data_IF_222573870351
#
_entry.id   IF_222573870351
#
_cell.length_a   1.000
_cell.length_b   1.000
_cell.length_c   1.000
_cell.angle_alpha   90.00
_cell.angle_beta   90.00
_cell.angle_gamma   90.00
#
_symmetry.space_group_name_H-M   'P 1'
#
loop_
_entity.id
_entity.type
_entity.pdbx_description
1 polymer ?
#
# COMPACT_ATOMS: atom_id res chain seq x y z
N UNK A 1 2.45 -90.79 39.78
CA UNK A 1 2.26 -90.83 40.86
C UNK A 1 2.37 -89.44 41.89
N UNK A 2 1.10 -88.98 42.02
CA UNK A 2 0.87 -87.69 42.72
C UNK A 2 1.43 -86.18 42.45
N UNK A 3 0.94 -85.31 42.44
CA UNK A 3 -1.16 -85.55 42.93
C UNK A 3 -0.44 -83.57 43.11
N UNK A 4 -1.54 -82.72 42.78
CA UNK A 4 -2.08 -81.80 43.70
C UNK A 4 -1.46 -80.46 44.24
N UNK A 5 -2.00 -79.24 44.32
CA UNK A 5 -1.68 -77.81 44.62
C UNK A 5 -1.66 -76.92 43.51
N UNK A 6 -3.65 -76.84 43.96
CA UNK A 6 -4.45 -75.60 43.88
C UNK A 6 -4.07 -74.15 44.50
N UNK A 7 -3.68 -73.55 44.15
CA UNK A 7 -3.67 -71.57 44.67
C UNK A 7 -4.10 -70.87 44.16
N UNK A 8 -5.17 -70.43 44.53
CA UNK A 8 -5.93 -69.33 44.03
C UNK A 8 -5.41 -68.15 44.87
N UNK A 9 -4.54 -67.21 43.57
CA UNK A 9 -4.37 -65.98 44.34
C UNK A 9 -5.77 -64.95 43.64
N UNK A 10 -6.23 -64.59 44.65
CA UNK A 10 -7.16 -63.51 44.08
C UNK A 10 -6.24 -62.20 44.30
N UNK A 11 -6.43 -61.78 42.93
CA UNK A 11 -6.10 -60.26 42.51
C UNK A 11 -6.86 -59.17 43.09
N UNK A 12 -6.60 -58.26 43.85
CA UNK A 12 -7.51 -57.37 44.07
C UNK A 12 -7.34 -56.14 43.20
N UNK A 13 -8.03 -55.71 41.89
CA UNK A 13 -7.83 -54.41 41.40
C UNK A 13 -8.15 -53.89 41.79
N UNK A 14 -7.36 -52.91 42.57
CA UNK A 14 -7.63 -51.38 42.92
C UNK A 14 -7.71 -50.53 41.79
N UNK A 15 -8.83 -50.03 41.46
CA UNK A 15 -8.85 -49.15 40.44
C UNK A 15 -8.54 -47.93 41.19
N UNK A 16 -7.69 -47.43 40.53
CA UNK A 16 -7.15 -45.65 40.81
C UNK A 16 -8.15 -45.20 40.01
N UNK A 17 -9.41 -44.01 40.38
CA UNK A 17 -9.82 -43.76 39.24
C UNK A 17 -8.92 -41.99 39.84
N UNK A 18 -7.80 -41.73 38.61
CA UNK A 18 -7.50 -40.28 38.03
C UNK A 18 -8.53 -39.82 37.71
N UNK A 19 -9.56 -39.13 38.91
CA UNK A 19 -10.39 -37.23 38.28
C UNK A 19 -9.16 -36.45 37.58
N UNK A 20 -9.38 -36.58 36.21
CA UNK A 20 -8.40 -35.78 35.69
C UNK A 20 -9.43 -34.46 35.50
N UNK A 21 -9.04 -33.31 36.49
CA UNK A 21 -9.24 -31.92 36.76
C UNK A 21 -9.35 -31.72 35.30
N UNK A 22 -9.31 -31.38 34.23
CA UNK A 22 -9.40 -30.46 32.98
C UNK A 22 -10.14 -29.30 33.72
N UNK A 23 -8.58 -28.23 34.23
CA UNK A 23 -9.11 -26.91 34.44
C UNK A 23 -9.21 -26.34 32.74
N UNK A 24 -10.55 -26.32 32.61
CA UNK A 24 -10.88 -25.19 31.98
C UNK A 24 -10.13 -23.60 31.78
N UNK A 25 -9.25 -23.97 30.68
CA UNK A 25 -7.96 -22.64 31.08
C UNK A 25 -9.21 -21.65 29.64
N UNK A 26 -10.05 -21.01 30.37
CA UNK A 26 -10.99 -20.06 29.43
C UNK A 26 -9.63 -19.41 29.26
N UNK A 27 -9.07 -19.44 28.04
CA UNK A 27 -7.97 -18.17 27.43
C UNK A 27 -9.48 -16.92 27.24
N UNK A 28 -8.78 -16.16 28.02
CA UNK A 28 -9.53 -14.82 27.98
C UNK A 28 -9.52 -14.43 26.67
N UNK A 29 -10.25 -14.18 26.49
CA UNK A 29 -10.85 -13.36 24.82
C UNK A 29 -10.19 -11.98 25.31
N UNK A 30 -9.04 -11.66 24.83
CA UNK A 30 -8.39 -10.47 24.58
C UNK A 30 -9.53 -9.92 23.88
N UNK A 31 -10.12 -8.62 24.98
CA UNK A 31 -11.22 -8.08 24.61
C UNK A 31 -10.46 -7.08 23.81
N UNK A 32 -10.85 -6.68 22.26
CA UNK A 32 -10.25 -6.08 21.44
C UNK A 32 -10.58 -4.53 21.53
N UNK A 33 -10.04 -3.81 22.21
CA UNK A 33 -10.34 -2.19 22.22
C UNK A 33 -11.03 -1.52 20.91
N UNK A 34 -11.79 -0.57 21.08
CA UNK A 34 -12.19 0.18 19.90
C UNK A 34 -11.45 0.98 19.53
N UNK A 35 -11.21 1.22 18.12
CA UNK A 35 -9.70 2.09 17.80
C UNK A 35 -10.20 3.62 18.13
N UNK A 36 -11.47 4.22 17.92
CA UNK A 36 -11.94 5.37 18.83
C UNK A 36 -11.31 5.94 20.02
N UNK A 37 -10.91 4.59 20.79
CA UNK A 37 -10.49 4.79 22.57
C UNK A 37 -9.00 5.63 22.50
N UNK A 38 -8.58 5.48 21.24
CA UNK A 38 -6.88 5.70 20.97
C UNK A 38 -6.77 6.97 19.94
N UNK A 39 -7.70 7.31 19.23
CA UNK A 39 -8.03 8.13 17.99
C UNK A 39 -7.93 9.88 18.62
N UNK A 40 -7.19 10.15 18.09
CA UNK A 40 -7.20 11.86 18.94
C UNK A 40 -8.42 12.53 17.84
N UNK A 41 -8.08 12.15 16.62
CA UNK A 41 -9.82 12.87 15.81
C UNK A 41 -9.95 12.01 14.61
N UNK A 42 -10.95 11.72 13.70
CA UNK A 42 -11.46 10.84 13.11
C UNK A 42 -10.81 10.45 11.80
N UNK A 43 -10.39 9.31 11.09
CA UNK A 43 -9.38 9.18 10.42
C UNK A 43 -10.04 9.82 9.15
N UNK A 44 -9.21 10.66 8.38
CA UNK A 44 -8.98 11.11 7.18
C UNK A 44 -8.90 10.20 6.08
N UNK A 45 -9.76 10.00 5.23
CA UNK A 45 -9.05 9.57 3.86
C UNK A 45 -9.41 10.67 2.53
N UNK A 46 -8.38 10.54 1.52
CA UNK A 46 -7.77 11.41 0.39
C UNK A 46 -7.84 10.58 -0.71
N UNK A 47 -8.95 10.22 -1.59
CA UNK A 47 -8.26 9.32 -2.67
C UNK A 47 -7.62 9.92 -3.57
N UNK A 48 -7.21 9.84 -4.65
CA UNK A 48 -6.45 10.44 -5.73
C UNK A 48 -7.46 10.61 -6.68
N UNK A 49 -7.11 11.68 -7.28
CA UNK A 49 -8.09 12.37 -8.74
C UNK A 49 -8.47 11.17 -9.38
N UNK A 50 -8.14 10.03 -9.79
CA UNK A 50 -8.12 9.51 -11.27
C UNK A 50 -8.56 8.42 -10.20
N UNK A 51 -8.96 7.98 -9.05
CA UNK A 51 -9.79 6.84 -8.08
C UNK A 51 -8.99 5.65 -8.09
N UNK A 52 -7.87 5.59 -8.40
CA UNK A 52 -6.86 4.30 -8.26
C UNK A 52 -6.49 4.37 -7.11
N UNK A 53 -5.99 5.13 -6.48
CA UNK A 53 -5.33 5.28 -5.11
C UNK A 53 -6.04 6.00 -3.90
N UNK A 54 -5.90 5.92 -2.59
CA UNK A 54 -6.38 7.03 -1.61
C UNK A 54 -4.98 7.14 -0.24
N UNK A 55 -4.69 8.03 0.20
CA UNK A 55 -4.31 8.16 1.11
C UNK A 55 -4.83 8.56 2.77
N UNK A 56 -4.95 7.76 3.11
CA UNK A 56 -5.95 7.73 5.06
C UNK A 56 -4.36 8.15 5.53
N UNK A 57 -5.20 8.87 6.55
CA UNK A 57 -4.49 9.16 7.95
C UNK A 57 -5.20 9.54 9.22
N UNK A 58 -4.38 9.25 10.36
CA UNK A 58 -5.60 8.84 11.39
C UNK A 58 -4.23 9.99 12.63
N UNK A 59 -4.33 10.53 13.58
CA UNK A 59 -4.04 10.50 14.87
C UNK A 59 -3.77 9.90 16.13
N UNK A 60 -3.17 9.27 16.62
CA UNK A 60 -3.61 8.19 18.19
C UNK A 60 -2.94 9.03 19.05
N UNK A 61 -3.73 8.78 20.61
CA UNK A 61 -3.48 9.49 21.57
C UNK A 61 -2.26 8.74 22.35
N UNK A 62 -2.18 7.61 21.72
CA UNK A 62 -0.51 6.49 22.57
C UNK A 62 0.09 6.16 21.19
N UNK A 63 1.57 5.73 20.95
CA UNK A 63 2.24 5.35 20.20
C UNK A 63 1.36 4.25 19.97
N UNK A 64 1.21 3.66 18.38
CA UNK A 64 0.32 2.24 18.03
C UNK A 64 1.58 2.12 16.93
N UNK A 65 1.40 0.95 16.67
CA UNK A 65 1.47 0.31 15.19
C UNK A 65 0.38 -0.04 14.24
N UNK A 66 -0.06 0.80 13.09
CA UNK A 66 -1.18 0.31 12.56
C UNK A 66 -1.20 -0.03 11.31
N UNK A 67 -2.34 -1.07 10.84
CA UNK A 67 -2.26 -0.83 9.54
C UNK A 67 -3.90 -0.93 9.19
N UNK A 68 -3.94 -0.80 7.47
CA UNK A 68 -5.73 -0.47 7.61
C UNK A 68 -6.24 -1.61 6.72
N UNK A 69 -7.27 -2.49 6.73
CA UNK A 69 -7.98 -3.10 6.23
C UNK A 69 -8.67 -2.83 5.11
N UNK A 70 -8.92 -3.01 3.92
CA UNK A 70 -10.16 -2.16 2.66
C UNK A 70 -10.00 -3.40 1.72
N UNK A 71 -10.96 -3.05 1.02
CA UNK A 71 -11.60 -3.61 -0.43
C UNK A 71 -13.28 -2.99 -1.01
N UNK A 72 -13.44 -3.36 -1.82
CA UNK A 72 -14.79 -3.31 -2.18
C UNK A 72 -16.09 -4.20 -1.97
N UNK A 73 -15.86 -4.86 -1.00
CA UNK A 73 -16.82 -5.43 0.20
C UNK A 73 -16.45 -5.33 1.07
N UNK A 74 -17.30 -5.75 2.62
CA UNK A 74 -17.60 -5.62 3.54
C UNK A 74 -16.32 -6.83 4.40
N UNK A 75 -16.14 -7.68 3.75
CA UNK A 75 -15.22 -8.75 3.55
C UNK A 75 -13.69 -8.42 3.73
N UNK A 76 -13.07 -7.23 3.01
CA UNK A 76 -12.08 -6.41 2.56
C UNK A 76 -11.76 -7.37 1.61
N UNK A 77 -10.28 -7.52 1.92
CA UNK A 77 -9.03 -8.52 1.12
C UNK A 77 -8.03 -7.56 0.75
N UNK A 78 -7.77 -6.71 0.91
CA UNK A 78 -6.54 -6.30 1.32
C UNK A 78 -5.82 -5.36 2.02
N UNK A 79 -4.40 -5.09 2.39
CA UNK A 79 -3.87 -4.81 3.63
C UNK A 79 -3.12 -3.70 3.14
N UNK A 80 -3.41 -2.32 3.88
CA UNK A 80 -1.96 -1.37 3.59
C UNK A 80 -1.46 -1.19 5.63
N UNK A 81 -0.12 -1.02 4.91
CA UNK A 81 0.35 -0.54 6.42
C UNK A 81 0.91 0.41 6.77
N UNK A 82 0.48 1.27 7.68
CA UNK A 82 1.46 2.57 7.63
C UNK A 82 3.38 2.64 7.16
N UNK A 83 3.30 3.98 6.63
CA UNK A 83 4.06 4.40 5.96
C UNK A 83 5.51 4.01 7.05
N UNK A 84 5.32 3.77 8.64
CA UNK A 84 6.54 4.57 9.52
C UNK A 84 6.63 3.58 10.18
N UNK A 85 6.44 2.31 9.85
CA UNK A 85 6.06 0.79 10.60
C UNK A 85 7.51 0.06 11.07
N UNK A 86 8.38 0.84 10.40
CA UNK A 86 9.68 0.44 10.83
C UNK A 86 10.55 1.09 11.73
N UNK A 87 10.63 2.04 12.34
CA UNK A 87 10.45 2.36 13.56
C UNK A 87 9.92 2.23 15.26
N UNK A 88 8.72 1.60 14.97
CA UNK A 88 8.30 0.97 16.11
C UNK A 88 6.55 2.00 16.22
N UNK A 89 6.37 1.88 17.39
CA UNK A 89 5.11 2.53 17.55
C UNK A 89 5.61 4.41 17.34
N UNK A 90 4.07 4.81 17.22
CA UNK A 90 4.16 5.99 16.70
C UNK A 90 2.17 7.18 17.21
N UNK A 91 2.35 8.02 16.70
CA UNK A 91 1.25 8.57 16.74
C UNK A 91 0.36 9.23 15.52
N UNK A 92 1.17 9.53 14.85
CA UNK A 92 1.05 10.09 13.52
C UNK A 92 0.49 8.75 12.61
N UNK A 93 -0.22 8.74 11.68
CA UNK A 93 -0.27 7.21 10.99
C UNK A 93 -0.75 7.59 9.44
N UNK A 94 -0.32 6.96 8.25
CA UNK A 94 -0.34 7.43 7.37
C UNK A 94 -0.41 5.86 6.36
N UNK A 95 -1.38 5.85 5.44
CA UNK A 95 -1.01 4.36 4.80
C UNK A 95 -2.17 4.83 3.10
N UNK A 96 -1.27 4.35 2.25
CA UNK A 96 -1.56 4.34 1.30
C UNK A 96 -2.59 3.11 0.20
N UNK A 97 -3.75 3.50 0.26
CA UNK A 97 -4.53 2.53 -0.40
C UNK A 97 -4.19 1.89 -1.85
N UNK A 98 -4.01 1.38 -1.98
CA UNK A 98 -3.59 0.92 -3.91
C UNK A 98 -4.42 0.25 -4.66
N UNK A 99 -4.13 -0.21 -5.96
CA UNK A 99 -5.43 -1.20 -7.00
C UNK A 99 -6.90 -1.00 -6.15
N UNK A 100 -7.32 0.12 -6.39
CA UNK A 100 -8.75 0.85 -6.27
C UNK A 100 -8.92 0.66 -7.86
N UNK A 101 -10.32 0.66 -8.03
CA UNK A 101 -11.55 1.47 -9.16
C UNK A 101 -11.85 2.54 -8.91
N UNK A 102 -12.33 3.48 -10.03
CA UNK A 102 -12.78 4.45 -9.90
C UNK A 102 -14.03 4.72 -9.83
N UNK A 103 -14.99 5.44 -9.44
CA UNK A 103 -16.49 5.47 -8.67
C UNK A 103 -16.86 4.43 -8.16
N UNK A 104 -16.24 3.56 -7.30
CA UNK A 104 -16.25 2.27 -6.34
C UNK A 104 -16.31 2.90 -4.99
N UNK A 105 -17.61 2.38 -4.37
CA UNK A 105 -17.40 1.98 -3.09
C UNK A 105 -16.34 1.51 -2.18
N UNK A 106 -15.62 1.57 -1.48
CA UNK A 106 -14.83 0.68 -0.66
C UNK A 106 -15.49 0.70 0.86
N UNK A 107 -15.13 -0.26 1.35
CA UNK A 107 -14.95 -0.61 3.12
C UNK A 107 -13.50 -0.65 3.15
N UNK A 108 -13.38 -0.05 4.60
CA UNK A 108 -12.31 -0.01 5.52
C UNK A 108 -11.98 -0.31 7.13
N UNK A 109 -11.32 -0.49 7.43
CA UNK A 109 -11.19 -0.56 9.06
C UNK A 109 -9.69 -0.97 9.41
N UNK A 110 -9.28 0.65 10.57
CA UNK A 110 -8.20 0.52 10.88
C UNK A 110 -7.96 -0.41 12.22
N UNK A 111 -6.75 -0.96 12.37
CA UNK A 111 -6.52 -1.47 13.22
C UNK A 111 -4.81 -1.26 13.85
N UNK A 112 -4.56 -1.66 15.20
CA UNK A 112 -3.63 -1.73 15.67
C UNK A 112 -2.99 -1.94 17.15
N UNK A 113 -2.04 -2.48 17.04
CA UNK A 113 -1.48 -2.65 18.36
C UNK A 113 -0.91 -1.24 19.32
N UNK A 114 -1.26 -0.91 20.42
CA UNK A 114 -1.50 0.29 21.17
C UNK A 114 -0.03 0.02 21.85
N UNK A 115 0.99 1.03 22.17
CA UNK A 115 1.97 0.71 23.90
C UNK A 115 1.94 0.21 24.59
N UNK A 116 0.37 0.18 25.18
CA UNK A 116 -0.21 -0.27 26.19
C UNK A 116 -0.16 -2.18 25.57
N UNK A 117 0.04 -2.81 24.47
CA UNK A 117 0.02 -3.76 24.32
C UNK A 117 -1.54 -4.94 24.17
N UNK A 118 -2.84 -3.86 23.72
CA UNK A 118 -3.85 -4.19 23.46
C UNK A 118 -3.83 -3.95 21.73
N UNK A 119 -4.35 -4.74 21.38
CA UNK A 119 -5.36 -4.75 19.83
C UNK A 119 -6.27 -3.85 19.83
N UNK A 120 -6.65 -2.42 19.10
CA UNK A 120 -7.49 -2.00 18.78
C UNK A 120 -8.03 -2.01 17.21
N UNK A 121 -9.70 -2.27 17.28
CA UNK A 121 -10.10 -1.98 15.90
C UNK A 121 -11.47 -0.83 15.96
N UNK A 122 -11.15 -0.32 14.61
CA UNK A 122 -12.27 0.42 14.42
C UNK A 122 -13.83 -0.52 13.73
N UNK A 123 -15.04 0.56 14.25
CA UNK A 123 -15.87 -0.48 12.85
C UNK A 123 -15.50 -0.11 11.55
N UNK A 124 -16.46 -0.44 10.73
CA UNK A 124 -16.47 -0.82 9.09
C UNK A 124 -16.73 0.60 8.42
N UNK A 125 -15.79 1.13 8.12
CA UNK A 125 -15.89 2.62 7.56
C UNK A 125 -16.02 2.43 5.96
N UNK A 126 -16.81 3.62 5.31
CA UNK A 126 -16.60 3.27 3.85
C UNK A 126 -16.03 4.79 3.04
N UNK A 127 -15.72 4.82 2.17
CA UNK A 127 -15.24 6.04 1.42
C UNK A 127 -15.61 5.58 -0.42
N UNK A 128 -15.87 6.41 -1.19
CA UNK A 128 -15.82 6.30 -2.12
C UNK A 128 -14.90 7.36 -3.23
N UNK A 129 -14.08 6.46 -4.40
CA UNK A 129 -13.35 6.72 -5.07
C UNK A 129 -14.27 7.67 -6.09
N UNK A 130 -13.59 8.55 -6.50
CA UNK A 130 -13.85 9.87 -7.38
C UNK A 130 -14.17 8.86 -8.77
N UNK A 131 -15.08 9.14 -9.75
CA UNK A 131 -15.53 8.42 -11.09
C UNK A 131 -13.72 8.81 -11.58
N UNK A 132 -13.45 7.41 -12.22
CA UNK A 132 -12.45 7.86 -13.32
C UNK A 132 -12.68 8.95 -14.13
N UNK A 133 -11.73 10.15 -14.02
CA UNK A 133 -11.62 11.41 -14.54
C UNK A 133 -11.90 11.04 -16.39
N UNK A 134 -13.55 11.67 -16.42
CA UNK A 134 -13.47 10.98 -17.71
C UNK A 134 -12.05 11.09 -18.45
N UNK A 135 -11.54 9.51 -19.20
CA UNK A 135 -10.61 9.95 -19.42
C UNK A 135 -10.34 11.11 -21.01
N UNK A 136 -9.60 12.15 -20.53
CA UNK A 136 -9.85 12.68 -21.37
C UNK A 136 -8.96 12.56 -22.83
N UNK A 137 -9.77 12.89 -23.82
CA UNK A 137 -9.29 12.56 -25.01
C UNK A 137 -8.12 12.82 -25.44
N UNK A 138 -7.59 13.24 -24.42
CA UNK A 138 -6.06 13.72 -24.46
C UNK A 138 -5.42 12.59 -24.57
N UNK A 139 -4.05 12.23 -25.41
CA UNK A 139 -3.18 11.40 -25.90
C UNK A 139 -2.35 11.14 -24.73
N UNK A 140 -1.89 9.90 -24.57
CA UNK A 140 -0.77 9.54 -23.89
C UNK A 140 0.49 10.46 -24.59
N UNK A 141 1.28 11.33 -24.70
CA UNK A 141 2.68 11.28 -25.31
C UNK A 141 3.68 10.31 -25.02
N UNK A 142 3.51 10.14 -23.54
CA UNK A 142 4.57 9.25 -22.87
C UNK A 142 4.82 7.66 -23.77
N UNK A 143 3.65 6.94 -24.16
CA UNK A 143 3.36 6.06 -24.68
C UNK A 143 4.61 5.40 -26.16
N UNK A 144 4.81 7.07 -26.55
CA UNK A 144 5.74 7.17 -28.22
C UNK A 144 7.13 7.73 -27.55
N UNK A 145 6.97 7.88 -26.55
CA UNK A 145 8.60 8.69 -26.27
C UNK A 145 9.61 7.57 -26.11
N UNK A 146 10.72 7.90 -25.94
CA UNK A 146 12.01 7.32 -25.83
C UNK A 146 12.73 7.72 -24.51
N UNK A 147 13.00 6.85 -24.06
CA UNK A 147 14.00 6.75 -22.08
C UNK A 147 15.02 7.65 -22.92
N UNK A 148 15.45 8.59 -21.96
CA UNK A 148 16.63 8.97 -22.75
C UNK A 148 17.75 8.87 -21.36
N UNK A 149 17.60 9.05 -20.46
CA UNK A 149 18.16 8.83 -19.05
C UNK A 149 17.41 8.22 -17.73
N UNK A 150 17.82 6.99 -16.62
CA UNK A 150 17.05 6.49 -15.66
C UNK A 150 18.42 6.36 -14.63
N UNK A 151 17.52 6.65 -13.50
CA UNK A 151 18.34 6.83 -11.76
C UNK A 151 19.21 5.13 -11.88
N UNK A 152 18.42 4.70 -11.84
CA UNK A 152 18.64 2.83 -12.24
C UNK A 152 17.83 1.62 -12.47
N UNK A 153 17.89 0.83 -13.00
CA UNK A 153 17.04 -0.60 -13.42
C UNK A 153 16.99 -1.84 -12.40
N UNK A 154 16.64 -2.31 -11.88
CA UNK A 154 16.39 -3.53 -10.62
C UNK A 154 17.30 -4.64 -11.70
N UNK A 155 16.20 -4.83 -13.26
CA UNK A 155 17.13 -6.18 -14.21
C UNK A 155 15.99 -5.74 -15.22
N UNK A 156 16.73 -5.97 -16.89
CA UNK A 156 15.95 -6.06 -17.89
C UNK A 156 14.27 -5.98 -17.88
N UNK A 157 13.69 -6.95 -16.86
CA UNK A 157 12.41 -7.31 -16.84
C UNK A 157 11.49 -6.03 -15.70
N UNK A 158 12.01 -5.09 -15.63
CA UNK A 158 11.97 -4.20 -14.65
C UNK A 158 12.67 -2.87 -15.63
N UNK A 159 12.78 -2.71 -16.60
CA UNK A 159 13.50 -1.83 -16.95
C UNK A 159 12.55 -0.32 -17.33
N UNK A 160 13.34 0.83 -17.60
CA UNK A 160 12.48 2.33 -17.67
C UNK A 160 11.81 2.26 -18.40
N UNK A 161 11.66 1.83 -20.15
CA UNK A 161 10.32 1.48 -21.00
C UNK A 161 9.30 1.18 -20.53
N UNK A 162 9.83 0.12 -19.46
CA UNK A 162 7.93 -0.61 -18.63
C UNK A 162 7.16 0.90 -18.45
N UNK A 163 7.85 1.74 -17.72
CA UNK A 163 6.65 2.79 -17.17
C UNK A 163 6.32 3.69 -18.38
N UNK A 164 6.31 3.67 -19.87
CA UNK A 164 5.95 4.19 -20.81
C UNK A 164 5.09 3.29 -22.02
N UNK A 165 4.64 2.22 -21.61
CA UNK A 165 4.45 1.17 -22.59
C UNK A 165 2.92 1.34 -23.09
N UNK A 166 2.10 1.93 -21.98
CA UNK A 166 0.74 1.83 -21.78
C UNK A 166 0.00 0.88 -21.51
N UNK A 167 1.42 -0.15 -20.60
CA UNK A 167 0.07 -1.79 -19.90
C UNK A 167 0.89 -1.53 -18.62
N UNK A 168 -0.02 -1.34 -17.88
CA UNK A 168 0.17 -1.37 -16.24
C UNK A 168 -0.12 -2.72 -15.45
N UNK A 169 0.28 -3.63 -16.16
CA UNK A 169 0.96 -4.50 -15.84
C UNK A 169 2.29 -5.04 -15.86
N UNK A 170 3.12 -4.52 -16.47
CA UNK A 170 4.29 -4.23 -16.52
C UNK A 170 4.74 -2.79 -15.69
N UNK A 171 6.64 -2.57 -15.02
CA UNK A 171 6.91 -1.88 -14.58
C UNK A 171 8.39 -1.56 -14.61
N UNK A 172 8.37 -0.26 -14.17
CA UNK A 172 9.79 0.45 -14.35
C UNK A 172 10.05 0.30 -12.37
N UNK A 173 11.19 -0.57 -11.95
CA UNK A 173 11.67 -1.00 -10.70
C UNK A 173 12.69 -0.57 -10.80
N UNK A 174 13.43 0.66 -9.55
CA UNK A 174 15.14 1.08 -9.54
C UNK A 174 15.55 -0.13 -8.68
N UNK A 175 17.04 0.02 -8.70
CA UNK A 175 17.96 -1.18 -7.66
C UNK A 175 17.99 -0.16 -6.31
N UNK A 176 17.37 0.49 -5.94
CA UNK A 176 17.51 0.72 -4.43
C UNK A 176 17.72 1.93 -4.32
N UNK A 177 17.16 3.40 -5.34
CA UNK A 177 17.04 4.39 -5.42
C UNK A 177 16.62 5.48 -4.36
N UNK A 178 15.13 4.37 -3.78
CA UNK A 178 14.33 5.80 -3.15
C UNK A 178 14.07 6.63 -3.76
N UNK A 179 14.23 7.74 -2.76
CA UNK A 179 13.84 9.32 -3.36
C UNK A 179 14.66 9.59 -4.34
N UNK A 180 15.79 8.80 -4.32
CA UNK A 180 16.38 9.40 -5.61
C UNK A 180 16.62 9.05 -7.51
N UNK A 181 15.38 8.39 -7.03
CA UNK A 181 14.46 7.72 -8.59
C UNK A 181 14.35 9.00 -9.41
N UNK A 182 14.72 8.29 -10.72
CA UNK A 182 14.32 9.33 -11.87
C UNK A 182 14.16 8.74 -13.07
N UNK A 183 13.80 8.80 -14.09
CA UNK A 183 13.41 8.74 -15.72
C UNK A 183 13.07 10.02 -16.40
N UNK A 184 13.76 10.43 -17.26
CA UNK A 184 13.84 11.11 -18.17
C UNK A 184 13.55 10.73 -19.30
N UNK A 185 12.33 11.28 -20.14
CA UNK A 185 12.04 11.03 -21.50
C UNK A 185 11.91 11.94 -22.52
N UNK A 186 12.25 11.38 -23.72
CA UNK A 186 11.94 12.39 -24.91
C UNK A 186 10.78 12.31 -25.86
N UNK A 187 9.71 12.93 -25.95
CA UNK A 187 8.46 13.14 -26.58
C UNK A 187 8.97 13.15 -28.21
N UNK A 188 9.94 12.92 -28.49
CA UNK A 188 10.61 13.33 -30.12
C UNK A 188 9.58 14.20 -30.39
N UNK A 189 8.88 16.06 -29.98
CA UNK A 189 8.56 16.70 -30.34
C UNK A 189 7.65 17.58 -29.04
N UNK A 190 8.07 19.27 -29.84
CA UNK A 190 7.11 19.57 -28.56
C UNK A 190 5.69 19.70 -28.59
N UNK A 191 5.21 19.23 -27.02
CA UNK A 191 3.90 18.92 -26.73
C UNK A 191 3.32 19.87 -26.29
N UNK A 192 2.12 20.18 -26.66
CA UNK A 192 1.33 20.84 -25.42
C UNK A 192 0.73 20.32 -24.18
N UNK A 193 1.02 20.21 -22.82
CA UNK A 193 1.09 19.08 -22.19
C UNK A 193 -0.10 20.14 -21.18
N UNK A 194 -1.53 19.35 -20.93
CA UNK A 194 -2.58 19.61 -19.99
C UNK A 194 -2.75 19.12 -18.46
N UNK A 195 -1.83 17.90 -18.70
CA UNK A 195 -1.88 16.90 -17.39
C UNK A 195 -0.38 16.01 -17.38
N UNK A 196 -0.34 15.32 -16.08
CA UNK A 196 0.77 14.26 -15.83
C UNK A 196 0.27 13.27 -15.11
N UNK A 197 1.05 12.32 -15.05
CA UNK A 197 0.81 11.45 -14.12
C UNK A 197 1.86 10.28 -13.91
N UNK A 198 1.76 10.00 -12.70
CA UNK A 198 2.99 8.93 -11.80
C UNK A 198 2.63 7.96 -11.53
N UNK A 199 1.73 6.88 -11.86
CA UNK A 199 1.36 5.47 -10.93
C UNK A 199 2.37 4.78 -10.75
N UNK A 200 2.52 4.80 -9.42
CA UNK A 200 3.77 3.86 -8.68
C UNK A 200 3.47 2.54 -8.49
N UNK A 201 4.65 1.99 -8.58
CA UNK A 201 4.81 0.39 -8.41
C UNK A 201 4.90 0.21 -7.02
N UNK A 202 3.70 -1.11 -6.76
CA UNK A 202 4.22 -1.44 -5.08
C UNK A 202 4.38 -2.21 -5.40
N UNK A 203 5.38 -3.33 -4.11
CA UNK A 203 5.84 -4.43 -3.75
C UNK A 203 4.17 -5.27 -3.10
N UNK A 204 4.33 -6.77 -2.92
CA UNK A 204 3.26 -7.17 -2.20
C UNK A 204 3.65 -6.88 -0.93
N UNK A 205 4.75 -6.37 -0.02
CA UNK A 205 4.66 -6.59 1.36
C UNK A 205 4.12 -4.88 1.50
N UNK A 206 3.76 -4.31 0.03
CA UNK A 206 3.39 -2.55 0.53
C UNK A 206 4.50 -2.05 0.52
N UNK A 207 6.04 -1.96 0.46
CA UNK A 207 6.88 -1.14 -0.23
C UNK A 207 7.50 -1.03 -1.35
N UNK A 208 8.24 -0.13 -1.60
CA UNK A 208 8.84 0.70 -2.52
C UNK A 208 7.80 1.56 -3.42
N UNK A 209 6.93 2.47 -2.52
CA UNK A 209 5.63 3.23 -3.36
C UNK A 209 6.49 4.75 -3.24
N UNK A 210 6.45 5.40 -4.39
CA UNK A 210 6.65 6.64 -4.38
C UNK A 210 5.39 7.26 -4.09
N UNK A 211 5.19 8.43 -3.11
CA UNK A 211 4.31 9.13 -2.80
C UNK A 211 4.14 10.31 -3.21
N UNK A 212 4.78 11.24 -3.36
CA UNK A 212 5.27 12.35 -4.31
C UNK A 212 6.28 12.24 -5.41
N UNK A 213 5.78 13.18 -6.27
CA UNK A 213 6.74 13.00 -7.20
C UNK A 213 7.00 14.96 -8.17
N UNK A 214 7.79 15.45 -9.27
CA UNK A 214 8.76 16.62 -8.95
C UNK A 214 8.58 16.57 -10.84
N UNK A 215 8.32 17.24 -11.75
CA UNK A 215 8.74 17.08 -13.09
C UNK A 215 9.18 18.54 -13.09
N UNK A 216 10.47 17.99 -14.31
CA UNK A 216 11.55 19.16 -14.78
C UNK A 216 11.56 19.05 -16.57
N UNK A 217 10.84 19.92 -17.12
CA UNK A 217 10.57 20.20 -18.43
C UNK A 217 11.69 21.23 -19.18
N UNK A 218 12.71 20.25 -20.24
CA UNK A 218 13.62 20.96 -20.98
C UNK A 218 14.82 21.73 -20.18
N UNK A 219 14.97 21.33 -19.52
CA UNK A 219 16.13 21.32 -18.22
C UNK A 219 16.07 22.64 -17.13
N UNK A 220 14.95 23.53 -17.55
CA UNK A 220 14.66 24.70 -17.37
C UNK A 220 13.59 25.03 -16.05
N UNK A 221 12.10 24.60 -16.42
CA UNK A 221 11.20 24.52 -15.42
C UNK A 221 10.84 23.21 -15.09
N UNK A 222 10.38 23.89 -13.49
CA UNK A 222 9.92 22.61 -12.66
C UNK A 222 9.16 22.72 -12.09
N UNK A 223 7.63 21.53 -12.21
CA UNK A 223 6.52 21.69 -11.10
C UNK A 223 6.16 20.75 -10.24
N UNK A 224 5.39 21.00 -9.75
CA UNK A 224 5.35 20.11 -8.07
C UNK A 224 5.85 20.83 -6.91
N UNK A 225 5.95 20.04 -5.94
CA UNK A 225 5.48 18.76 -5.62
C UNK A 225 4.06 18.33 -5.89
N UNK A 226 3.82 17.09 -6.80
CA UNK A 226 2.64 16.27 -7.42
C UNK A 226 2.62 15.01 -6.59
N UNK A 227 1.16 14.58 -5.82
CA UNK A 227 0.81 13.35 -4.94
C UNK A 227 1.18 12.67 -6.42
N UNK A 228 1.39 11.22 -6.39
CA UNK A 228 1.36 9.93 -7.20
C UNK A 228 0.04 9.94 -7.69
N UNK A 229 -0.31 9.60 -8.98
CA UNK A 229 -1.71 9.65 -9.52
C UNK A 229 -1.58 10.69 -10.84
N UNK A 230 -2.67 11.33 -11.13
CA UNK A 230 -2.77 12.08 -12.15
C UNK A 230 -2.85 13.59 -11.95
N UNK A 231 -1.94 14.33 -12.18
CA UNK A 231 -2.05 16.36 -12.10
C UNK A 231 -2.23 16.87 -13.10
N UNK A 232 -3.10 18.13 -12.44
CA UNK A 232 -3.57 18.74 -13.87
C UNK A 232 -2.32 19.98 -14.29
N UNK A 233 -1.53 20.19 -15.37
CA UNK A 233 -0.63 21.19 -15.35
C UNK A 233 -0.59 21.69 -16.79
N UNK A 234 0.24 22.53 -16.79
CA UNK A 234 0.53 23.40 -18.59
C UNK A 234 1.31 23.50 -18.69
N UNK A 235 2.27 23.36 -19.73
CA UNK A 235 3.46 23.35 -20.18
C UNK A 235 3.32 23.17 -21.56
N UNK A 236 4.70 23.81 -22.82
CA UNK A 236 4.78 22.79 -23.59
C UNK A 236 6.46 22.38 -22.98
N UNK A 237 6.96 21.77 -23.94
CA UNK A 237 7.89 21.14 -23.86
C UNK A 237 8.61 20.00 -24.63
N UNK A 238 9.65 18.97 -24.59
CA UNK A 238 10.07 18.12 -25.34
C UNK A 238 10.29 16.92 -24.18
N UNK A 239 11.83 18.02 -23.62
CA UNK A 239 12.33 16.70 -22.58
C UNK A 239 11.63 16.49 -21.52
N UNK A 240 10.99 15.41 -20.63
CA UNK A 240 10.03 15.76 -19.41
C UNK A 240 11.11 14.69 -18.57
N UNK A 241 11.85 15.28 -17.46
CA UNK A 241 11.81 14.63 -16.07
C UNK A 241 11.34 14.47 -15.14
N UNK A 242 11.23 12.92 -14.41
CA UNK A 242 10.40 12.75 -13.24
C UNK A 242 11.63 12.29 -12.19
N UNK A 243 10.98 12.91 -11.27
CA UNK A 243 11.83 12.79 -10.02
C UNK A 243 10.67 12.06 -9.22
N UNK A 244 11.23 11.00 -8.07
CA UNK A 244 10.64 11.02 -7.09
C UNK A 244 10.99 11.89 -5.63
N UNK A 245 10.19 12.47 -4.86
CA UNK A 245 10.55 13.74 -4.01
C UNK A 245 10.28 13.03 -2.77
N UNK A 246 9.49 11.91 -2.22
CA UNK A 246 9.07 10.93 -1.46
C UNK A 246 8.73 9.75 -1.75
N UNK A 247 8.97 8.74 -0.82
CA UNK A 247 8.87 7.53 -1.14
C UNK A 247 9.05 6.25 0.33
N UNK A 248 8.22 5.14 0.26
CA UNK A 248 8.37 4.11 1.26
C UNK A 248 10.20 3.97 1.08
N UNK A 249 10.69 4.05 0.07
CA UNK A 249 12.24 3.85 -0.34
C UNK A 249 12.18 2.28 -0.89
N UNK A 250 13.53 2.07 -1.00
CA UNK A 250 14.05 1.02 -1.49
C UNK A 250 13.47 0.80 -3.04
N UNK A 251 13.40 0.20 -3.77
CA UNK A 251 13.31 0.00 -5.13
C UNK A 251 11.87 0.60 -5.58
N UNK A 252 11.90 1.53 -5.31
CA UNK A 252 11.17 2.70 -5.82
C UNK A 252 10.81 2.81 -7.30
N UNK A 253 9.92 3.56 -8.30
CA UNK A 253 9.63 2.97 -10.00
C UNK A 253 8.31 3.47 -9.61
N UNK A 254 7.67 2.92 -11.00
CA UNK A 254 6.18 3.38 -11.70
C UNK A 254 5.99 2.27 -12.65
N UNK A 255 4.73 2.05 -12.63
CA UNK A 255 3.65 1.03 -13.10
C UNK A 255 3.67 1.82 -14.51
N UNK A 256 3.41 3.07 -14.38
CA UNK A 256 3.01 4.01 -15.45
C UNK A 256 3.25 5.18 -15.23
N UNK A 257 3.61 6.14 -16.49
CA UNK A 257 4.00 7.63 -16.47
C UNK A 257 3.28 8.31 -17.38
N UNK A 258 2.65 9.34 -17.60
CA UNK A 258 1.46 9.80 -18.61
C UNK A 258 2.10 11.32 -18.69
N UNK A 259 2.07 11.98 -20.06
CA UNK A 259 2.36 12.91 -19.93
C UNK A 259 1.07 13.40 -21.77
N UNK A 260 0.53 14.22 -21.08
CA UNK A 260 -1.12 13.90 -21.39
C UNK A 260 -1.27 15.44 -22.56
N UNK A 261 -1.91 14.98 -23.62
CA UNK A 261 -1.72 16.36 -24.49
C UNK A 261 -3.54 16.40 -24.76
N UNK A 262 -3.70 17.87 -24.85
CA UNK A 262 -5.02 17.77 -25.82
C UNK A 262 -4.83 17.55 -27.71
N UNK A 263 -5.77 16.97 -28.01
CA UNK A 263 -5.84 16.69 -29.54
C UNK A 263 -5.68 17.81 -30.13
#
# INVERSE_FOLDING_TARGET
>A
MRDRGRGLARFLLLALALVGACQDTSAASEEVGDFSEISETAPTIEPSSDGTSAVLTVVTTIEAVCAVAYGDTDSMGSLATDQEMGVGGHSEHEAVLTGLSPDTEYFYRLQGVGADGRLYRSETLTFRTPPASEASSDLNAAIEADVVEVSSEFSPDFGAANAIDGDPATEWSTSGDGDDAYLVIDLGREVQVVGIGFHTRSMSDGSAISESFTITVDDTDTFGPFPVGRAEVSFSGRIVRFDVDSSTGGNTGAAELEVLERP
#
